data_IF_626469186209
#
_entry.id   IF_626469186209
#
_cell.length_a   1.000
_cell.length_b   1.000
_cell.length_c   1.000
_cell.angle_alpha   90.00
_cell.angle_beta   90.00
_cell.angle_gamma   90.00
#
_symmetry.space_group_name_H-M   'P 1'
#
loop_
_entity.id
_entity.type
_entity.pdbx_description
1 polymer ?
#
# COMPACT_ATOMS: atom_id res chain seq x y z
N UNK A 1 -18.94 -1.23 -4.39
CA UNK A 1 -17.29 -1.66 -4.97
C UNK A 1 -17.16 -1.39 -6.03
N UNK A 2 -15.79 -0.98 -6.57
CA UNK A 2 -15.49 -0.69 -7.89
C UNK A 2 -15.73 -1.92 -8.62
N UNK A 3 -16.23 -0.99 -9.94
CA UNK A 3 -16.68 -1.84 -10.98
C UNK A 3 -15.36 -3.26 -11.19
N UNK A 4 -16.45 -4.44 -11.56
CA UNK A 4 -15.23 -5.60 -11.75
C UNK A 4 -15.01 -6.40 -10.38
N UNK A 5 -15.10 -5.74 -8.91
CA UNK A 5 -14.54 -6.61 -7.79
C UNK A 5 -14.63 -7.94 -7.93
N UNK A 6 -14.04 -8.40 -7.71
CA UNK A 6 -14.29 -9.74 -7.08
C UNK A 6 -14.43 -10.64 -5.90
N UNK A 7 -14.72 -9.29 -5.05
CA UNK A 7 -14.92 -9.74 -3.69
C UNK A 7 -15.07 -10.87 -2.76
N UNK A 8 -16.52 -10.77 -3.39
CA UNK A 8 -17.38 -12.33 -2.91
C UNK A 8 -16.93 -13.45 -3.00
N UNK A 9 -15.61 -13.80 -4.34
CA UNK A 9 -14.62 -14.88 -4.42
C UNK A 9 -13.70 -15.01 -3.45
N UNK A 10 -13.12 -13.88 -2.95
CA UNK A 10 -12.07 -13.26 -2.54
C UNK A 10 -12.47 -13.98 -1.23
N UNK A 11 -13.84 -13.54 -0.82
CA UNK A 11 -13.95 -13.73 0.90
C UNK A 11 -13.98 -15.46 0.82
N UNK A 12 -14.64 -16.06 0.12
CA UNK A 12 -14.59 -17.28 -0.63
C UNK A 12 -13.60 -17.97 -0.66
N UNK A 13 -12.58 -17.97 -1.39
CA UNK A 13 -10.83 -18.07 -1.10
C UNK A 13 -10.50 -18.11 0.17
N UNK A 14 -11.13 -17.18 1.65
CA UNK A 14 -10.16 -17.23 2.86
C UNK A 14 -10.98 -18.02 3.67
N UNK A 15 -12.43 -18.06 3.53
CA UNK A 15 -12.94 -19.03 3.87
C UNK A 15 -12.53 -20.73 3.79
N UNK A 16 -12.67 -20.84 2.96
CA UNK A 16 -11.56 -22.01 2.17
C UNK A 16 -10.14 -22.19 3.07
N UNK A 17 -9.63 -21.60 3.15
CA UNK A 17 -8.49 -20.97 2.98
C UNK A 17 -8.15 -21.62 5.57
N UNK A 18 -9.41 -20.99 6.18
CA UNK A 18 -9.43 -20.69 7.24
C UNK A 18 -9.92 -22.38 7.82
N UNK A 19 -10.56 -22.80 6.88
CA UNK A 19 -11.50 -24.44 7.36
C UNK A 19 -9.89 -25.24 7.20
N UNK A 20 -9.44 -24.90 6.44
CA UNK A 20 -7.70 -26.08 5.67
C UNK A 20 -7.25 -26.18 6.52
N UNK A 21 -6.76 -24.37 7.20
CA UNK A 21 -5.48 -24.14 8.29
C UNK A 21 -5.82 -23.68 10.01
N UNK A 22 -6.65 -23.27 10.02
CA UNK A 22 -7.26 -23.00 11.50
C UNK A 22 -8.41 -23.92 11.49
N UNK A 23 -8.04 -25.52 12.50
CA UNK A 23 -9.05 -26.21 12.49
C UNK A 23 -9.56 -25.97 13.45
N UNK A 24 -11.28 -25.96 13.62
CA UNK A 24 -11.52 -25.44 14.92
C UNK A 24 -11.70 -24.33 15.33
N UNK A 25 -11.80 -22.89 14.51
CA UNK A 25 -12.32 -21.64 14.35
C UNK A 25 -13.39 -21.84 13.51
N UNK A 26 -14.38 -20.98 13.94
CA UNK A 26 -15.48 -20.81 12.64
C UNK A 26 -15.14 -19.99 11.43
N UNK A 27 -15.30 -20.67 10.59
CA UNK A 27 -14.71 -19.70 9.60
C UNK A 27 -15.74 -18.80 8.52
N UNK A 28 -16.90 -18.33 9.49
CA UNK A 28 -17.88 -17.72 8.75
C UNK A 28 -17.47 -16.06 9.10
N UNK A 29 -17.32 -15.39 8.11
CA UNK A 29 -16.85 -14.05 7.98
C UNK A 29 -17.76 -12.70 8.86
N UNK A 30 -16.93 -12.42 9.93
CA UNK A 30 -18.28 -11.42 10.75
C UNK A 30 -18.08 -10.05 9.75
N UNK A 31 -17.27 -10.12 8.80
CA UNK A 31 -17.46 -8.84 7.68
C UNK A 31 -16.60 -8.79 6.97
N UNK A 32 -16.71 -8.12 5.89
CA UNK A 32 -15.75 -7.72 4.67
C UNK A 32 -14.98 -6.70 4.25
N UNK A 33 -14.42 -6.34 4.16
CA UNK A 33 -13.78 -4.79 4.20
C UNK A 33 -13.11 -4.85 2.69
N UNK A 34 -13.05 -3.61 2.06
CA UNK A 34 -12.18 -3.95 0.14
C UNK A 34 -11.38 -2.21 0.69
N UNK A 35 -9.99 -2.61 0.83
CA UNK A 35 -8.62 -2.14 0.51
C UNK A 35 -8.63 -1.61 -0.37
N UNK A 36 -8.42 0.03 -0.75
CA UNK A 36 -8.08 0.17 -1.96
C UNK A 36 -6.58 0.71 -2.02
N UNK A 37 -5.97 0.66 -2.81
CA UNK A 37 -3.77 0.27 -2.85
C UNK A 37 -3.85 0.92 -4.25
N UNK A 38 -2.86 1.61 -4.02
CA UNK A 38 -2.15 2.21 -5.69
C UNK A 38 -0.73 1.04 -5.64
N UNK A 39 -0.55 0.62 -6.84
CA UNK A 39 0.29 -0.66 -7.18
C UNK A 39 1.21 -0.07 -8.26
N UNK A 40 2.56 0.34 -8.15
CA UNK A 40 3.01 1.00 -9.21
C UNK A 40 3.99 -0.08 -9.75
N UNK A 41 4.25 0.40 -11.39
CA UNK A 41 4.82 -1.12 -12.22
C UNK A 41 6.07 -1.53 -11.98
N UNK A 42 7.32 -1.28 -10.87
CA UNK A 42 7.95 -1.87 -10.29
C UNK A 42 7.68 -3.15 -9.36
N UNK A 43 6.80 -3.09 -8.65
CA UNK A 43 5.90 -3.81 -7.94
C UNK A 43 5.15 -3.34 -6.72
N UNK A 44 4.34 -4.96 -5.92
CA UNK A 44 3.72 -4.34 -5.02
C UNK A 44 4.81 -3.76 -3.34
N UNK A 45 5.98 -3.68 -3.47
CA UNK A 45 6.86 -2.91 -2.19
C UNK A 45 7.05 -1.61 -3.27
N UNK A 46 7.14 -0.91 -4.36
CA UNK A 46 7.42 -0.07 -5.07
C UNK A 46 6.32 1.46 -4.40
N UNK A 47 7.22 2.34 -4.23
CA UNK A 47 6.60 3.70 -3.62
C UNK A 47 7.34 4.75 -4.15
N UNK A 48 6.82 6.01 -4.61
CA UNK A 48 7.27 6.66 -5.17
C UNK A 48 7.05 8.00 -4.27
N UNK A 49 7.36 9.18 -4.07
CA UNK A 49 7.35 10.74 -3.84
C UNK A 49 7.50 11.55 -4.80
N UNK A 50 6.76 12.63 -5.13
CA UNK A 50 6.69 13.65 -6.12
C UNK A 50 6.67 14.81 -5.07
N UNK A 51 7.59 16.00 -5.52
CA UNK A 51 7.33 17.30 -4.63
C UNK A 51 7.49 18.56 -5.81
N UNK A 52 6.99 19.57 -5.28
CA UNK A 52 6.91 20.75 -6.06
C UNK A 52 6.92 21.66 -4.58
N UNK A 53 7.36 22.91 -5.02
CA UNK A 53 7.03 23.62 -3.39
C UNK A 53 5.67 24.15 -3.27
N UNK A 54 5.47 23.20 -1.99
CA UNK A 54 3.91 23.93 -1.07
C UNK A 54 3.03 22.33 -1.67
N UNK A 55 3.53 21.43 -2.06
CA UNK A 55 3.01 19.94 -2.19
C UNK A 55 3.89 18.73 -2.43
N UNK A 56 3.46 18.21 -1.69
CA UNK A 56 4.34 16.69 -2.13
C UNK A 56 2.98 15.31 -2.48
N UNK A 57 3.43 14.55 -3.14
CA UNK A 57 2.60 13.74 -3.13
C UNK A 57 3.28 12.34 -3.09
N UNK A 58 2.83 11.16 -2.51
CA UNK A 58 3.50 9.76 -2.50
C UNK A 58 2.50 8.88 -2.69
N UNK A 59 3.13 7.87 -3.57
CA UNK A 59 2.00 6.46 -3.85
C UNK A 59 2.98 5.77 -3.41
N UNK A 60 1.83 4.26 -4.10
CA UNK A 60 2.96 2.99 -3.28
C UNK A 60 1.58 1.90 -2.85
N UNK A 61 2.40 0.53 -2.38
CA UNK A 61 1.45 -0.40 -2.04
C UNK A 61 2.15 -0.55 -1.10
N UNK A 62 2.02 -1.37 0.07
CA UNK A 62 2.33 -1.89 1.18
C UNK A 62 3.07 -0.86 2.53
N UNK A 63 2.46 0.28 2.08
CA UNK A 63 3.38 1.57 3.00
C UNK A 63 3.07 1.76 4.61
N UNK A 64 2.07 1.01 5.22
CA UNK A 64 1.47 1.01 6.38
C UNK A 64 2.75 0.33 7.22
N UNK A 65 3.72 -0.58 7.12
CA UNK A 65 5.00 -1.32 7.43
C UNK A 65 5.67 0.29 7.45
N UNK A 66 6.06 1.35 6.94
CA UNK A 66 7.05 2.27 6.27
C UNK A 66 6.10 3.64 7.30
N UNK A 67 5.18 3.76 7.66
CA UNK A 67 4.77 4.80 8.36
C UNK A 67 5.01 5.28 9.19
N UNK A 68 5.93 5.16 10.34
CA UNK A 68 6.81 6.02 10.98
C UNK A 68 7.86 6.30 10.69
N UNK A 69 8.77 6.04 9.91
CA UNK A 69 9.89 6.77 8.83
C UNK A 69 9.46 7.42 7.73
N UNK A 70 8.43 6.93 7.20
CA UNK A 70 7.84 7.41 5.83
C UNK A 70 7.26 9.35 6.54
N UNK A 71 6.19 9.10 7.73
CA UNK A 71 5.84 9.86 8.43
C UNK A 71 7.09 10.99 9.02
N UNK A 72 7.82 10.76 8.93
CA UNK A 72 9.55 11.99 9.91
C UNK A 72 10.13 12.61 8.25
N UNK A 73 10.06 11.64 7.47
CA UNK A 73 10.52 12.49 5.85
C UNK A 73 9.38 12.98 5.29
N UNK A 74 8.24 12.81 5.48
CA UNK A 74 7.35 13.53 5.06
C UNK A 74 7.31 14.82 5.92
N UNK A 75 7.31 15.32 7.38
CA UNK A 75 7.40 16.27 7.85
C UNK A 75 8.21 16.96 7.45
N UNK A 76 10.00 16.24 7.53
CA UNK A 76 10.65 17.39 7.06
C UNK A 76 10.80 17.92 5.52
N UNK A 77 10.13 17.03 4.75
CA UNK A 77 9.73 17.30 3.38
C UNK A 77 8.72 19.02 3.74
N UNK A 78 7.62 18.96 4.56
CA UNK A 78 7.22 19.99 5.04
C UNK A 78 7.50 21.31 5.43
N UNK A 79 8.37 20.99 5.61
CA UNK A 79 9.10 22.10 6.95
C UNK A 79 10.31 22.80 6.23
N UNK A 80 11.45 21.61 5.24
CA UNK A 80 12.39 22.45 4.34
C UNK A 80 12.02 22.63 3.12
N UNK A 81 10.66 22.37 2.40
CA UNK A 81 9.60 22.45 1.39
C UNK A 81 10.69 21.85 -0.06
N UNK A 82 11.40 20.70 0.63
CA UNK A 82 12.45 19.87 -0.60
C UNK A 82 12.45 18.86 0.01
N UNK A 83 12.25 17.32 -1.08
CA UNK A 83 12.46 16.24 -0.44
C UNK A 83 13.55 15.27 -0.50
N UNK A 84 13.37 15.09 1.07
CA UNK A 84 15.07 13.86 1.04
C UNK A 84 15.23 13.23 0.30
N UNK A 85 16.54 13.34 0.15
CA UNK A 85 17.57 12.18 -0.82
C UNK A 85 16.99 10.69 -0.53
N UNK A 86 16.98 10.54 0.29
CA UNK A 86 16.52 9.14 0.94
C UNK A 86 15.07 8.25 0.59
N UNK A 87 14.03 9.63 0.42
CA UNK A 87 12.96 9.16 -0.04
C UNK A 87 12.60 9.18 -1.55
N UNK A 88 13.55 10.27 -2.16
CA UNK A 88 13.68 10.39 -3.56
C UNK A 88 14.35 8.93 -4.34
N UNK A 89 15.43 8.52 -3.17
CA UNK A 89 16.21 6.99 -3.80
C UNK A 89 15.38 5.64 -3.52
N UNK A 90 14.85 5.74 -2.64
CA UNK A 90 13.90 4.55 -2.18
C UNK A 90 12.77 4.66 -3.66
N UNK A 91 12.07 5.63 -3.95
CA UNK A 91 11.49 5.47 -5.31
C UNK A 91 12.07 5.92 -6.36
N UNK A 92 13.48 6.30 -6.83
CA UNK A 92 13.78 5.87 -7.76
C UNK A 92 13.40 5.35 -9.34
N UNK A 93 13.47 3.49 -9.29
CA UNK A 93 12.86 2.76 -9.66
C UNK A 93 11.39 2.26 -9.94
N UNK A 94 11.17 3.04 -9.16
CA UNK A 94 9.43 2.93 -8.95
C UNK A 94 8.56 2.83 -9.87
N UNK A 95 8.49 3.09 -11.45
CA UNK A 95 8.08 3.47 -12.41
C UNK A 95 8.27 2.75 -13.41
N UNK A 96 9.34 2.00 -13.61
CA UNK A 96 9.62 0.95 -14.60
C UNK A 96 9.61 -0.96 -14.04
N UNK A 97 8.60 -1.01 -15.27
CA UNK A 97 8.55 -2.42 -14.89
C UNK A 97 9.66 -3.51 -14.88
N UNK A 98 9.70 -4.53 -14.33
CA UNK A 98 10.96 -5.51 -14.00
C UNK A 98 10.69 -6.32 -15.28
#
# INVERSE_FOLDING_TARGET
LPEGSTTLDDARRVVDYVERALPGLDPEPVGVRVCVMTKLPAGSDALRAWHTPGVTAVAGHNLFKMAPVLGELLADTALEDRLPDRLADAGAGALVAP
#
